data_IF_281716542261
#
_entry.id   IF_281716542261
#
_cell.length_a   1.000
_cell.length_b   1.000
_cell.length_c   1.000
_cell.angle_alpha   90.00
_cell.angle_beta   90.00
_cell.angle_gamma   90.00
#
_symmetry.space_group_name_H-M   'P 1'
#
loop_
_entity.id
_entity.type
_entity.pdbx_description
1 polymer ?
#
# COMPACT_ATOMS: atom_id res chain seq x y z
N UNK A 1 -13.43 7.52 -31.38
CA UNK A 1 -12.57 6.34 -31.70
C UNK A 1 -11.01 6.57 -31.74
N UNK A 2 -10.28 5.57 -30.66
CA UNK A 2 -9.25 5.57 -30.50
C UNK A 2 -8.57 4.47 -30.87
N UNK A 3 -7.45 4.41 -30.68
CA UNK A 3 -6.73 2.89 -31.45
C UNK A 3 -6.90 1.72 -30.62
N UNK A 4 -7.37 2.08 -29.06
CA UNK A 4 -7.64 0.57 -28.29
C UNK A 4 -9.10 0.65 -28.11
N UNK A 5 -9.96 1.78 -27.80
CA UNK A 5 -11.35 1.75 -27.62
C UNK A 5 -11.86 2.69 -28.88
N UNK A 6 -13.40 2.09 -28.53
CA UNK A 6 -14.40 2.62 -29.70
C UNK A 6 -15.16 2.75 -28.63
N UNK A 7 -15.67 4.23 -28.20
CA UNK A 7 -17.26 4.71 -28.13
C UNK A 7 -17.95 5.56 -28.80
N UNK A 8 -19.01 5.24 -29.70
CA UNK A 8 -19.44 5.88 -31.08
C UNK A 8 -20.93 6.10 -30.46
N UNK A 9 -21.83 6.13 -29.32
CA UNK A 9 -22.87 6.13 -28.68
C UNK A 9 -22.74 7.56 -27.81
N UNK A 10 -22.99 8.47 -28.01
CA UNK A 10 -23.03 9.62 -26.92
C UNK A 10 -24.54 10.12 -27.41
N UNK A 11 -25.70 10.22 -27.30
CA UNK A 11 -26.53 10.79 -27.38
C UNK A 11 -26.97 11.94 -26.28
N UNK A 12 -28.00 13.18 -26.83
CA UNK A 12 -28.01 14.26 -25.45
C UNK A 12 -28.81 13.55 -24.10
N UNK A 13 -29.26 12.33 -24.44
CA UNK A 13 -29.92 11.36 -23.32
C UNK A 13 -28.83 11.13 -22.33
N UNK A 14 -27.46 10.46 -22.39
CA UNK A 14 -26.51 10.10 -21.95
C UNK A 14 -25.30 10.95 -21.62
N UNK A 15 -25.70 12.41 -22.64
CA UNK A 15 -24.68 13.10 -21.95
C UNK A 15 -25.03 14.12 -20.74
N UNK A 16 -24.56 14.23 -19.77
CA UNK A 16 -24.93 14.55 -18.41
C UNK A 16 -24.21 16.06 -18.52
N UNK A 17 -23.70 16.49 -19.61
CA UNK A 17 -22.87 17.96 -19.74
C UNK A 17 -21.58 17.93 -19.29
N UNK A 18 -20.84 18.80 -19.40
CA UNK A 18 -19.35 19.19 -18.76
C UNK A 18 -20.00 18.52 -17.19
N UNK A 19 -18.89 18.91 -16.07
CA UNK A 19 -18.63 18.46 -14.64
C UNK A 19 -18.22 19.83 -14.12
N UNK A 20 -17.84 19.74 -13.02
CA UNK A 20 -17.79 21.46 -12.24
C UNK A 20 -15.64 21.11 -12.54
N UNK A 21 -15.27 20.01 -12.05
CA UNK A 21 -14.37 19.57 -12.03
C UNK A 21 -13.87 17.84 -12.94
N UNK A 22 -13.34 18.74 -13.94
CA UNK A 22 -13.49 17.54 -15.33
C UNK A 22 -11.71 16.94 -14.99
N UNK A 23 -10.95 17.40 -14.60
CA UNK A 23 -9.58 17.19 -13.77
C UNK A 23 -9.23 15.96 -12.80
N UNK A 24 -9.94 14.80 -12.71
CA UNK A 24 -10.00 13.99 -11.89
C UNK A 24 -9.11 12.94 -11.81
N UNK A 25 -7.91 13.53 -10.66
CA UNK A 25 -6.94 12.86 -10.26
C UNK A 25 -7.01 11.12 -10.21
N UNK A 26 -6.41 10.74 -11.49
CA UNK A 26 -5.85 8.94 -11.02
C UNK A 26 -5.07 8.33 -10.34
N UNK A 27 -5.29 7.55 -9.86
CA UNK A 27 -4.37 6.29 -8.89
C UNK A 27 -4.22 5.54 -8.93
N UNK A 28 -3.14 4.47 -9.42
CA UNK A 28 -3.12 2.80 -9.44
C UNK A 28 -2.47 2.01 -8.62
N UNK A 29 -2.87 1.43 -8.00
CA UNK A 29 -2.14 0.42 -6.96
C UNK A 29 -1.52 -0.19 -7.13
N UNK A 30 -0.36 -0.92 -6.50
CA UNK A 30 0.37 -1.75 -7.17
C UNK A 30 1.65 -2.37 -5.68
N UNK A 31 2.11 -3.64 -5.96
CA UNK A 31 3.44 -4.28 -5.04
C UNK A 31 4.55 -3.97 -5.80
N UNK A 32 4.79 -3.90 -7.41
CA UNK A 32 5.51 -4.08 -7.97
C UNK A 32 5.92 -3.29 -9.03
N UNK A 33 7.02 -3.26 -9.26
CA UNK A 33 7.78 -1.99 -9.53
C UNK A 33 7.37 -1.54 -11.15
N UNK A 34 6.45 -2.74 -11.82
CA UNK A 34 6.24 -2.29 -13.68
C UNK A 34 4.75 -1.21 -12.73
N UNK A 35 4.05 -1.55 -12.25
CA UNK A 35 2.62 -0.34 -11.71
C UNK A 35 3.13 0.86 -11.13
N UNK A 36 4.85 0.62 -10.38
CA UNK A 36 4.93 2.23 -9.70
C UNK A 36 5.58 2.96 -10.90
N UNK A 37 6.36 2.00 -12.02
CA UNK A 37 6.51 2.86 -13.48
C UNK A 37 5.66 3.56 -14.21
N UNK A 38 4.68 2.70 -13.84
CA UNK A 38 3.44 3.08 -15.05
C UNK A 38 2.84 4.44 -14.24
N UNK A 39 2.44 4.40 -12.85
CA UNK A 39 2.01 5.56 -12.19
C UNK A 39 3.11 6.28 -12.02
N UNK A 40 4.23 6.25 -12.44
CA UNK A 40 5.47 7.49 -12.65
C UNK A 40 5.01 8.37 -13.67
N UNK A 41 4.64 7.37 -14.95
CA UNK A 41 4.97 7.71 -16.04
C UNK A 41 3.67 8.39 -16.82
N UNK A 42 2.21 8.18 -16.00
CA UNK A 42 1.10 9.01 -16.45
C UNK A 42 -0.10 8.69 -15.57
N UNK A 43 0.23 8.68 -13.83
CA UNK A 43 -0.69 8.86 -13.11
C UNK A 43 -0.31 10.44 -12.12
N UNK A 44 -1.55 10.88 -11.55
CA UNK A 44 -1.65 11.63 -10.60
C UNK A 44 -0.95 11.06 -8.75
N UNK A 45 -1.49 9.62 -9.09
CA UNK A 45 -0.87 8.79 -7.89
C UNK A 45 -0.94 7.70 -8.01
N UNK A 46 0.18 7.12 -6.65
CA UNK A 46 0.24 5.61 -6.70
C UNK A 46 0.21 5.13 -5.00
N UNK A 47 -0.56 4.28 -5.36
CA UNK A 47 -1.27 3.24 -3.41
C UNK A 47 -0.07 2.14 -3.49
N UNK A 48 0.55 2.46 -2.61
CA UNK A 48 1.50 1.45 -2.52
C UNK A 48 0.66 0.82 -1.41
N UNK A 49 0.89 -0.90 -1.56
CA UNK A 49 0.21 -2.21 -1.47
C UNK A 49 0.74 -2.21 0.30
N UNK A 50 -0.57 -2.67 1.16
CA UNK A 50 -0.04 -3.05 2.04
C UNK A 50 1.18 -3.81 2.70
N UNK A 51 1.55 -4.81 2.17
CA UNK A 51 2.33 -5.58 2.34
C UNK A 51 3.66 -5.10 1.53
N UNK A 52 4.00 -4.28 2.21
CA UNK A 52 5.23 -3.44 2.18
C UNK A 52 5.88 -2.97 2.48
N UNK A 53 7.43 -2.83 2.70
CA UNK A 53 8.25 -2.28 3.57
C UNK A 53 8.81 -0.96 3.56
N UNK A 54 9.50 0.00 4.38
CA UNK A 54 10.11 1.44 4.17
C UNK A 54 10.86 0.83 3.26
N UNK A 55 12.23 -0.17 3.48
CA UNK A 55 13.19 -0.63 2.38
C UNK A 55 12.95 -0.82 1.20
N UNK A 56 11.84 -1.66 0.87
CA UNK A 56 11.20 -2.46 -0.15
C UNK A 56 10.55 -0.79 -1.03
N UNK A 57 9.96 0.49 -0.67
CA UNK A 57 9.60 1.01 -0.96
C UNK A 57 10.71 1.90 -1.61
N UNK A 58 12.00 2.11 -0.76
CA UNK A 58 13.37 2.58 -1.26
C UNK A 58 14.08 2.42 -2.12
N UNK A 59 13.93 0.99 -1.94
CA UNK A 59 15.07 0.33 -3.15
C UNK A 59 14.15 -0.11 -4.48
N UNK A 60 13.37 -0.56 -4.49
CA UNK A 60 12.37 -0.88 -5.68
C UNK A 60 11.18 0.02 -5.80
N UNK A 61 10.42 0.64 -5.08
CA UNK A 61 9.32 1.36 -5.74
C UNK A 61 9.45 2.73 -6.22
N UNK A 62 10.04 3.45 -5.23
CA UNK A 62 10.12 4.89 -5.59
C UNK A 62 11.67 4.72 -6.53
N UNK A 63 12.06 4.30 -6.66
CA UNK A 63 12.86 4.05 -7.66
C UNK A 63 12.39 4.02 -9.25
N UNK A 64 11.35 2.99 -9.39
CA UNK A 64 10.94 2.33 -10.29
C UNK A 64 9.62 3.48 -10.79
N UNK A 65 8.79 4.30 -9.90
CA UNK A 65 8.32 5.69 -10.05
C UNK A 65 9.26 6.83 -10.40
N UNK A 66 10.06 7.30 -10.24
CA UNK A 66 11.24 8.33 -10.24
C UNK A 66 11.82 7.90 -11.84
N UNK A 67 12.08 6.28 -12.68
CA UNK A 67 12.31 6.35 -13.49
C UNK A 67 11.27 6.53 -14.91
N UNK A 68 9.57 6.28 -14.15
CA UNK A 68 8.80 6.68 -14.97
C UNK A 68 8.21 8.05 -15.21
N UNK A 69 8.44 8.71 -14.15
CA UNK A 69 8.61 10.29 -13.90
C UNK A 69 9.52 10.88 -14.71
N UNK A 70 10.54 10.44 -15.46
CA UNK A 70 11.97 10.50 -16.15
C UNK A 70 11.40 10.29 -17.12
N UNK A 71 10.90 9.30 -17.84
CA UNK A 71 10.45 8.82 -19.26
C UNK A 71 9.13 9.78 -19.66
N UNK A 72 8.34 10.41 -18.91
CA UNK A 72 7.57 11.04 -19.15
C UNK A 72 7.75 12.75 -18.84
N UNK A 73 8.95 13.47 -18.46
CA UNK A 73 9.30 14.44 -18.12
C UNK A 73 8.78 15.04 -17.09
N UNK A 74 8.04 14.14 -16.35
CA UNK A 74 7.79 14.53 -14.77
C UNK A 74 8.80 14.76 -13.46
N UNK A 75 8.35 15.28 -12.52
CA UNK A 75 9.16 15.06 -11.41
C UNK A 75 8.11 14.97 -10.40
N UNK A 76 9.11 14.20 -8.92
CA UNK A 76 8.49 13.90 -7.83
C UNK A 76 7.54 14.57 -7.63
N UNK A 77 7.65 15.90 -7.96
CA UNK A 77 6.10 16.96 -7.15
C UNK A 77 4.98 16.62 -8.03
N UNK A 78 4.99 16.00 -9.45
CA UNK A 78 3.53 15.67 -10.04
C UNK A 78 2.85 14.17 -9.87
N UNK A 79 3.81 13.28 -8.78
CA UNK A 79 3.19 12.39 -8.35
C UNK A 79 2.69 12.19 -6.84
N UNK A 80 1.67 11.94 -6.10
CA UNK A 80 1.09 11.35 -4.84
C UNK A 80 1.52 10.31 -4.40
N UNK A 81 2.16 9.68 -2.97
CA UNK A 81 2.32 8.37 -3.56
C UNK A 81 1.96 8.48 -1.85
N UNK A 82 0.71 7.40 -1.72
CA UNK A 82 0.20 7.14 -0.88
C UNK A 82 0.24 5.69 -0.44
N UNK A 83 0.39 5.32 1.11
CA UNK A 83 0.99 4.36 1.58
C UNK A 83 -0.04 3.57 2.30
N UNK A 84 -0.50 2.58 2.89
CA UNK A 84 -1.33 2.09 4.25
C UNK A 84 -1.11 0.84 4.75
N UNK A 85 0.04 1.12 5.56
CA UNK A 85 0.84 0.55 6.62
C UNK A 85 -0.06 -0.40 7.55
N UNK A 86 0.08 -1.52 7.76
CA UNK A 86 0.43 -2.04 8.92
C UNK A 86 0.51 -1.54 10.06
N UNK A 87 -0.36 -1.24 11.19
CA UNK A 87 0.05 -1.02 12.64
C UNK A 87 -0.38 -1.87 13.48
N UNK A 88 0.05 -1.99 14.47
CA UNK A 88 -0.37 -2.81 15.64
C UNK A 88 -0.19 -2.14 17.13
N UNK A 89 -0.70 -1.74 17.51
CA UNK A 89 -0.63 -1.36 18.83
C UNK A 89 -1.19 -2.22 20.24
N UNK A 90 -1.67 -3.58 20.18
CA UNK A 90 -1.51 -4.73 20.80
C UNK A 90 -1.29 -5.76 20.79
N UNK A 91 -1.12 -6.87 21.63
CA UNK A 91 -0.95 -8.38 20.82
C UNK A 91 -1.61 -9.18 20.42
N UNK A 92 -3.33 -8.15 20.27
CA UNK A 92 -4.06 -8.97 19.68
C UNK A 92 -3.90 -8.71 17.98
N UNK A 93 -3.55 -7.13 18.08
CA UNK A 93 -3.79 -7.00 16.38
C UNK A 93 -2.47 -6.70 15.73
N UNK A 94 -0.98 -7.32 16.55
CA UNK A 94 0.07 -8.09 16.01
C UNK A 94 -0.27 -9.72 15.60
N UNK A 95 -0.88 -10.39 16.19
CA UNK A 95 -1.65 -11.86 15.43
C UNK A 95 -2.83 -11.41 14.60
N UNK A 96 -3.18 -10.50 14.26
CA UNK A 96 -4.17 -10.24 13.04
C UNK A 96 -3.13 -9.95 11.79
N UNK A 97 -2.25 -9.38 12.21
CA UNK A 97 -0.89 -8.54 11.54
C UNK A 97 -0.33 -9.47 10.88
N UNK A 98 -0.22 -10.71 11.82
CA UNK A 98 1.00 -11.97 11.05
C UNK A 98 0.25 -12.72 10.11
N UNK A 99 -1.23 -12.97 10.24
CA UNK A 99 -1.94 -13.50 9.98
C UNK A 99 -1.98 -13.02 7.88
N UNK A 100 -2.15 -11.64 8.12
CA UNK A 100 -2.16 -10.88 6.47
C UNK A 100 -0.85 -10.44 6.17
N UNK A 101 -0.02 -10.65 6.89
CA UNK A 101 1.59 -10.94 6.15
C UNK A 101 2.04 -12.00 5.70
N UNK A 102 1.29 -13.41 6.49
CA UNK A 102 1.49 -14.57 6.18
C UNK A 102 0.64 -14.70 4.92
N UNK A 103 -0.74 -14.74 4.66
CA UNK A 103 -1.52 -14.18 3.51
C UNK A 103 -1.10 -14.00 2.12
N UNK A 104 -0.20 -12.64 2.18
CA UNK A 104 -0.13 -12.34 1.24
C UNK A 104 1.43 -12.72 0.56
N UNK A 105 2.68 -13.07 1.82
CA UNK A 105 3.30 -13.56 1.50
C UNK A 105 3.55 -15.57 0.97
N UNK A 106 2.76 -16.08 1.29
CA UNK A 106 1.91 -17.03 0.40
C UNK A 106 1.57 -16.92 -1.02
N UNK A 107 1.42 -15.08 -1.49
CA UNK A 107 0.88 -15.37 -3.14
C UNK A 107 1.88 -14.89 -4.05
N UNK A 108 1.85 -15.51 -4.83
CA UNK A 108 3.08 -15.43 -5.81
C UNK A 108 3.82 -14.13 -6.41
N UNK A 109 2.11 -13.56 -6.73
CA UNK A 109 2.52 -12.03 -6.96
C UNK A 109 3.56 -10.47 -6.17
N UNK A 110 2.98 -11.11 -4.91
CA UNK A 110 4.09 -10.68 -3.71
C UNK A 110 5.53 -11.34 -3.13
N UNK A 111 6.22 -12.29 -4.15
CA UNK A 111 7.16 -13.10 -3.31
C UNK A 111 8.31 -12.12 -3.99
N UNK A 112 8.14 -11.32 -4.91
CA UNK A 112 9.27 -10.29 -4.65
C UNK A 112 9.63 -9.08 -3.64
N UNK A 113 8.65 -9.19 -2.95
CA UNK A 113 8.67 -8.35 -1.63
C UNK A 113 9.44 -9.52 -0.62
N UNK A 114 9.20 -10.43 -0.38
CA UNK A 114 9.64 -11.50 0.50
C UNK A 114 10.95 -11.61 0.06
N UNK A 115 11.76 -11.85 -1.48
CA UNK A 115 12.55 -12.28 -1.89
C UNK A 115 13.89 -11.06 -1.87
N UNK A 116 13.64 -9.92 -1.86
CA UNK A 116 14.31 -8.67 -1.38
C UNK A 116 14.64 -8.70 0.07
N UNK A 117 13.88 -9.31 0.99
CA UNK A 117 14.03 -9.11 2.25
C UNK A 117 14.95 -10.51 2.40
N UNK A 118 15.13 -11.32 1.53
CA UNK A 118 16.01 -12.76 1.99
C UNK A 118 15.18 -13.68 2.29
N UNK A 119 13.71 -13.59 2.67
CA UNK A 119 12.63 -14.11 3.21
C UNK A 119 12.04 -15.14 2.03
N UNK A 120 12.41 -15.85 0.96
CA UNK A 120 12.00 -16.13 -0.12
C UNK A 120 11.98 -17.76 0.14
N UNK A 121 12.58 -18.71 0.83
CA UNK A 121 11.95 -20.13 1.51
C UNK A 121 10.73 -19.67 2.23
N UNK A 122 10.49 -18.67 3.15
CA UNK A 122 9.54 -18.60 3.72
C UNK A 122 7.93 -18.79 3.15
N UNK A 123 8.09 -17.87 1.86
CA UNK A 123 7.56 -17.37 1.00
C UNK A 123 7.04 -18.43 0.67
N UNK A 124 8.18 -19.85 -0.10
CA UNK A 124 7.71 -20.80 -0.39
C UNK A 124 6.61 -21.85 0.33
N UNK A 125 7.33 -21.87 1.50
CA UNK A 125 6.86 -22.85 2.38
C UNK A 125 5.24 -22.12 2.89
N UNK A 126 4.70 -21.33 2.83
CA UNK A 126 3.66 -20.56 3.11
C UNK A 126 2.83 -20.74 1.98
N UNK A 127 3.18 -20.57 0.61
CA UNK A 127 2.69 -20.74 -0.39
C UNK A 127 2.13 -22.28 -0.52
N UNK A 128 2.82 -23.49 0.30
CA UNK A 128 2.32 -24.85 0.54
C UNK A 128 1.61 -25.14 1.25
N UNK A 129 1.66 -24.13 2.31
CA UNK A 129 0.04 -24.18 3.87
C UNK A 129 -1.15 -23.93 2.95
N UNK A 130 -0.72 -22.41 2.04
CA UNK A 130 -1.92 -21.79 1.29
C UNK A 130 -2.57 -23.14 0.41
N UNK A 131 -1.73 -23.95 -0.33
CA UNK A 131 -1.98 -24.60 -0.97
C UNK A 131 -3.04 -26.03 -0.84
N UNK A 132 -2.62 -26.27 0.61
CA UNK A 132 -3.08 -27.48 1.68
C UNK A 132 -4.51 -26.71 2.42
N UNK A 133 -4.46 -25.89 1.97
CA UNK A 133 -5.32 -24.74 3.02
C UNK A 133 -5.12 -24.83 4.32
N UNK A 134 -4.08 -25.27 5.12
CA UNK A 134 -3.37 -25.26 6.57
C UNK A 134 -2.96 -23.69 6.83
N UNK A 135 -4.34 -22.71 6.80
CA UNK A 135 -4.13 -21.19 7.37
C UNK A 135 -3.51 -20.98 8.26
N UNK A 136 -4.55 -22.07 9.65
CA UNK A 136 -4.01 -21.34 11.13
C UNK A 136 -2.61 -21.87 11.39
N UNK A 137 -1.69 -22.76 10.44
CA UNK A 137 -0.41 -22.65 10.69
C UNK A 137 1.02 -21.42 10.10
N UNK A 138 0.16 -20.47 9.21
CA UNK A 138 0.69 -20.08 8.30
C UNK A 138 1.18 -18.43 9.02
N UNK A 139 0.81 -18.41 9.88
CA UNK A 139 1.00 -16.83 10.98
C UNK A 139 2.69 -17.30 11.87
N UNK A 140 2.64 -18.71 12.04
CA UNK A 140 3.80 -19.35 12.87
C UNK A 140 5.05 -19.14 12.52
N UNK A 141 5.07 -19.15 11.00
CA UNK A 141 6.04 -18.51 10.01
C UNK A 141 6.28 -17.11 10.28
N UNK A 142 5.80 -16.11 10.53
CA UNK A 142 6.51 -14.74 10.31
C UNK A 142 6.79 -14.74 11.77
N UNK A 143 8.08 -14.53 11.58
CA UNK A 143 8.72 -13.85 12.59
C UNK A 143 8.45 -12.68 13.15
N UNK A 144 9.04 -12.46 14.13
CA UNK A 144 9.37 -10.73 14.99
C UNK A 144 10.11 -9.99 14.21
N UNK A 145 11.27 -10.54 13.13
CA UNK A 145 11.87 -9.57 12.25
C UNK A 145 10.68 -9.69 11.04
N UNK A 146 10.63 -10.03 10.63
CA UNK A 146 9.59 -10.22 9.41
C UNK A 146 8.39 -9.21 9.64
N UNK A 147 7.68 -9.25 11.13
CA UNK A 147 6.82 -8.28 11.92
C UNK A 147 6.83 -7.22 12.03
N UNK A 148 7.73 -6.81 12.41
CA UNK A 148 8.76 -5.42 12.64
C UNK A 148 8.88 -4.68 10.99
N UNK A 149 9.65 -5.54 10.78
CA UNK A 149 9.74 -4.68 9.05
C UNK A 149 8.52 -4.61 8.37
N UNK A 150 7.56 -5.36 8.32
CA UNK A 150 6.15 -4.82 7.64
C UNK A 150 5.27 -4.53 8.72
N UNK A 151 5.26 -4.09 9.97
CA UNK A 151 4.26 -3.82 10.70
C UNK A 151 5.06 -2.44 11.52
N UNK A 152 4.06 -1.30 11.83
CA UNK A 152 4.80 -1.00 13.11
C UNK A 152 3.85 -1.43 13.90
N UNK A 153 4.78 -1.81 14.92
CA UNK A 153 4.58 -2.49 16.44
C UNK A 153 4.62 -0.89 17.42
N UNK A 154 3.77 -0.53 18.06
CA UNK A 154 3.91 0.41 19.01
C UNK A 154 2.32 0.78 19.52
N UNK A 155 2.54 1.92 20.81
CA UNK A 155 1.25 2.16 21.35
C UNK A 155 0.50 3.49 20.70
N UNK A 156 -0.75 3.20 21.03
CA UNK A 156 -2.02 4.33 20.24
C UNK A 156 -1.01 5.87 20.47
N UNK A 157 -0.80 6.06 21.67
CA UNK A 157 0.11 7.45 22.00
C UNK A 157 1.46 7.75 20.90
N UNK A 158 2.07 6.87 20.60
CA UNK A 158 3.24 7.23 19.97
C UNK A 158 2.55 7.04 18.36
N UNK A 159 1.47 6.32 17.69
CA UNK A 159 1.49 6.07 16.74
C UNK A 159 1.65 7.10 15.41
N UNK A 160 1.27 8.59 15.98
CA UNK A 160 1.41 9.41 14.23
C UNK A 160 2.98 9.41 14.67
N UNK A 161 3.50 9.93 15.83
CA UNK A 161 5.08 10.15 15.91
C UNK A 161 5.89 8.94 15.27
N UNK A 162 5.35 8.04 15.32
CA UNK A 162 6.30 6.83 14.84
C UNK A 162 6.11 6.87 13.46
N UNK A 163 4.62 6.35 12.57
CA UNK A 163 4.53 6.39 11.33
C UNK A 163 4.94 7.73 10.67
N UNK A 164 4.90 9.00 11.03
CA UNK A 164 5.85 10.14 10.66
C UNK A 164 7.32 9.84 10.03
N UNK A 165 8.00 9.06 11.26
CA UNK A 165 9.22 9.06 11.47
C UNK A 165 9.85 7.38 10.60
N UNK A 166 9.03 6.68 10.60
CA UNK A 166 9.25 5.23 9.50
C UNK A 166 8.65 5.71 8.34
N UNK A 167 7.90 6.26 7.88
CA UNK A 167 7.84 6.76 6.62
C UNK A 167 8.39 8.27 5.76
N UNK A 168 9.04 8.72 6.89
CA UNK A 168 9.20 10.49 6.29
C UNK A 168 10.57 10.42 4.95
N UNK A 169 10.08 11.02 4.45
CA UNK A 169 10.02 11.13 2.58
C UNK A 169 9.77 10.17 1.77
N UNK A 170 8.93 8.88 2.42
CA UNK A 170 8.71 7.74 1.93
C UNK A 170 7.19 7.99 0.91
N UNK A 171 6.04 9.05 1.77
CA UNK A 171 5.07 8.78 1.41
C UNK A 171 4.32 10.06 1.68
N UNK A 172 3.64 10.26 1.11
CA UNK A 172 2.98 12.00 1.10
C UNK A 172 1.68 12.18 1.74
N UNK A 173 0.98 10.71 1.72
CA UNK A 173 -0.47 10.61 2.56
C UNK A 173 -0.34 8.64 3.11
N UNK A 174 -0.74 8.54 3.99
CA UNK A 174 -1.33 7.57 4.81
C UNK A 174 -2.55 7.10 5.38
N UNK A 175 -2.57 5.73 4.80
CA UNK A 175 -4.32 5.53 5.34
C UNK A 175 -4.16 4.13 6.08
N UNK A 176 -4.49 4.03 7.62
CA UNK A 176 -4.11 3.02 8.67
C UNK A 176 -5.00 1.71 7.43
N UNK A 177 -3.90 0.34 7.47
CA UNK A 177 -4.58 -1.17 7.20
C UNK A 177 -5.09 -1.28 8.14
N UNK A 178 -6.19 -1.31 8.96
CA UNK A 178 -6.75 -0.98 10.15
C UNK A 178 -8.32 -1.24 10.00
N UNK A 179 -9.30 -2.30 10.55
CA UNK A 179 -10.53 -2.09 10.58
C UNK A 179 -11.33 -1.19 10.54
N UNK A 180 -11.92 0.15 9.80
CA UNK A 180 -12.85 1.32 10.63
C UNK A 180 -14.38 0.71 11.31
N UNK A 181 -14.73 0.95 12.17
CA UNK A 181 -16.08 0.62 12.85
C UNK A 181 -17.01 2.19 13.34
N UNK A 182 -18.02 2.58 12.62
CA UNK A 182 -18.20 3.68 12.62
C UNK A 182 -18.53 3.87 13.93
N UNK A 183 -19.00 4.76 15.06
CA UNK A 183 -18.91 4.91 16.04
C UNK A 183 -18.12 4.36 17.16
N UNK A 184 -17.17 3.54 16.78
CA UNK A 184 -16.10 2.58 17.46
C UNK A 184 -14.47 3.41 17.77
N UNK A 185 -14.12 3.87 18.51
CA UNK A 185 -13.05 4.70 18.55
C UNK A 185 -12.73 5.94 17.71
N UNK A 186 -13.94 6.65 17.45
CA UNK A 186 -14.21 8.24 16.96
C UNK A 186 -13.45 9.35 17.36
N UNK A 187 -13.34 9.28 18.62
CA UNK A 187 -12.43 10.28 19.59
C UNK A 187 -11.21 10.02 19.34
N UNK A 188 -10.66 8.75 19.27
CA UNK A 188 -9.31 8.66 19.30
C UNK A 188 -9.36 8.72 17.32
N UNK A 189 -9.59 8.33 16.32
CA UNK A 189 -9.48 8.85 14.83
C UNK A 189 -9.16 10.45 14.77
N UNK A 190 -9.66 11.45 15.77
CA UNK A 190 -10.14 12.29 15.79
C UNK A 190 -8.84 12.95 16.22
N UNK A 191 -8.21 12.40 17.04
CA UNK A 191 -7.08 12.60 17.65
C UNK A 191 -5.50 12.33 16.92
N UNK A 192 -6.06 11.14 16.54
CA UNK A 192 -4.58 10.46 15.42
C UNK A 192 -4.79 11.61 14.30
N UNK A 193 -5.70 11.72 13.53
CA UNK A 193 -5.75 12.94 12.15
C UNK A 193 -5.38 13.95 12.91
N UNK A 194 -5.73 14.65 13.36
CA UNK A 194 -5.25 16.42 14.40
C UNK A 194 -3.40 15.83 14.29
N UNK A 195 -2.56 14.46 15.34
CA UNK A 195 -1.59 14.47 15.64
C UNK A 195 -1.28 14.46 14.04
N UNK A 196 -1.43 14.06 13.08
CA UNK A 196 -0.88 14.01 11.58
C UNK A 196 -0.87 15.16 10.82
N UNK A 197 -1.28 16.52 11.31
CA UNK A 197 -1.40 17.62 10.41
C UNK A 197 -1.01 18.43 11.32
N UNK A 198 -0.61 18.25 12.33
CA UNK A 198 0.34 19.09 13.38
C UNK A 198 1.91 18.87 12.85
#
# INVERSE_FOLDING_TARGET
RGEYYKATLMSPFFNPGAIEYPNIPIYIAGVNSGLAKLAGEMCDGFHAHPFNSPRYMNEVLLPAIEDGLQKSGRTRKDITVSMTPFVATSPEEEGFVRMQIAFYASTQSYQAVMEMHGWGETAQQLSGFAAKGEWAEMPMLITDEMLNEFCLVTTQEKLAKDLKKRFKGIADRMTLYTPFVPKEKDEWWRELAKAFNS
#
